data_IF_602273396694
#
_entry.id   IF_602273396694
#
_cell.length_a   1.000
_cell.length_b   1.000
_cell.length_c   1.000
_cell.angle_alpha   90.00
_cell.angle_beta   90.00
_cell.angle_gamma   90.00
#
_symmetry.space_group_name_H-M   'P 1'
#
loop_
_entity.id
_entity.type
_entity.pdbx_description
1 polymer ?
#
# COMPACT_ATOMS: atom_id res chain seq x y z
N UNK A 1 -10.42 21.49 -1.13
CA UNK A 1 -11.73 20.17 -1.25
C UNK A 1 -12.07 20.32 0.30
N UNK A 2 -13.69 20.02 0.66
CA UNK A 2 -13.49 19.90 2.50
C UNK A 2 -13.96 18.15 2.20
N UNK A 3 -13.72 18.18 3.54
CA UNK A 3 -14.09 16.90 3.99
C UNK A 3 -15.24 15.84 3.79
N UNK A 4 -16.67 16.31 3.17
CA UNK A 4 -17.75 16.14 2.88
C UNK A 4 -17.08 15.64 1.39
N UNK A 5 -16.45 16.83 0.71
CA UNK A 5 -16.29 16.33 -0.83
C UNK A 5 -15.59 14.85 -0.81
N UNK A 6 -14.73 14.86 0.23
CA UNK A 6 -13.13 13.72 -0.22
C UNK A 6 -14.32 12.49 0.36
N UNK A 7 -14.90 13.01 0.96
CA UNK A 7 -15.41 11.25 1.86
C UNK A 7 -16.64 10.55 0.32
N UNK A 8 -17.28 11.69 -0.20
CA UNK A 8 -18.62 11.15 -0.95
C UNK A 8 -17.23 10.58 -2.47
N UNK A 9 -16.34 11.17 -2.90
CA UNK A 9 -15.26 10.97 -3.67
C UNK A 9 -14.74 9.29 -3.27
N UNK A 10 -14.35 9.06 -2.09
CA UNK A 10 -13.84 7.73 -1.60
C UNK A 10 -14.81 7.10 -1.75
N UNK A 11 -16.18 7.38 -1.54
CA UNK A 11 -17.52 6.36 -1.37
C UNK A 11 -17.33 5.82 -2.77
N UNK A 12 -17.36 6.71 -3.94
CA UNK A 12 -17.87 6.66 -5.04
C UNK A 12 -16.79 5.98 -5.65
N UNK A 13 -15.56 6.15 -5.48
CA UNK A 13 -14.10 5.33 -5.81
C UNK A 13 -14.55 3.85 -5.52
N UNK A 14 -14.61 3.34 -3.96
CA UNK A 14 -15.04 2.32 -3.42
C UNK A 14 -16.32 1.13 -4.61
N UNK A 15 -17.03 2.26 -4.38
CA UNK A 15 -18.21 1.50 -4.76
C UNK A 15 -18.13 1.58 -6.67
N UNK A 16 -17.56 1.87 -7.23
CA UNK A 16 -17.28 1.76 -8.12
C UNK A 16 -16.27 0.14 -8.82
N UNK A 17 -15.41 0.15 -8.14
CA UNK A 17 -14.31 -0.60 -7.51
C UNK A 17 -14.84 -2.17 -7.28
N UNK A 18 -15.87 -2.16 -6.49
CA UNK A 18 -16.92 -2.86 -6.48
C UNK A 18 -17.88 -3.34 -7.50
N UNK A 19 -18.28 -2.61 -8.73
CA UNK A 19 -18.89 -2.94 -10.09
C UNK A 19 -19.97 -2.39 -9.37
N UNK A 20 -20.70 -1.80 -8.32
CA UNK A 20 -22.37 -1.60 -7.96
C UNK A 20 -22.55 -0.32 -8.29
N UNK A 21 -23.58 -0.01 -8.67
CA UNK A 21 -24.22 1.27 -8.73
C UNK A 21 -24.68 1.91 -7.71
N UNK A 22 -25.24 3.11 -7.75
CA UNK A 22 -25.61 3.62 -6.72
C UNK A 22 -26.84 3.20 -6.27
N UNK A 23 -28.07 2.50 -7.43
CA UNK A 23 -29.28 2.13 -6.62
C UNK A 23 -28.71 0.37 -6.06
N UNK A 24 -27.82 0.06 -6.51
CA UNK A 24 -26.99 -1.40 -5.75
C UNK A 24 -26.81 -1.19 -4.53
N UNK A 25 -26.04 -0.33 -4.19
CA UNK A 25 -25.45 0.04 -3.30
C UNK A 25 -26.40 0.45 -1.93
N UNK A 26 -27.20 1.32 -2.73
CA UNK A 26 -28.50 1.68 -1.52
C UNK A 26 -29.54 0.63 -1.64
N UNK A 27 -29.87 -0.16 -1.84
CA UNK A 27 -30.52 -1.43 -1.47
C UNK A 27 -29.70 -2.63 -0.67
N UNK A 28 -28.57 -2.67 -0.84
CA UNK A 28 -27.48 -3.32 -0.02
C UNK A 28 -27.60 -2.86 0.91
N UNK A 29 -27.27 -1.64 1.68
CA UNK A 29 -26.64 -0.64 2.77
C UNK A 29 -28.55 -0.58 3.33
N UNK A 30 -29.41 -0.99 2.67
CA UNK A 30 -30.91 -0.57 3.33
C UNK A 30 -31.05 1.29 3.39
N UNK A 31 -29.76 2.34 2.56
CA UNK A 31 -29.99 3.61 2.51
C UNK A 31 -30.43 4.04 1.42
N UNK A 32 -31.15 4.82 1.77
CA UNK A 32 -32.14 5.65 0.43
C UNK A 32 -30.90 5.89 -0.56
N UNK A 33 -31.32 5.78 -1.96
CA UNK A 33 -30.84 6.28 -2.86
C UNK A 33 -30.35 7.64 -3.33
N UNK A 34 -31.30 7.78 -3.14
CA UNK A 34 -30.63 9.61 -3.17
C UNK A 34 -30.15 10.64 -2.29
N UNK A 35 -29.85 9.86 -0.89
CA UNK A 35 -29.05 9.84 0.30
C UNK A 35 -27.93 9.22 0.43
N UNK A 36 -27.08 8.40 -1.25
CA UNK A 36 -25.92 7.61 -1.41
C UNK A 36 -25.59 8.91 -2.57
N UNK A 37 -26.33 9.30 -3.62
CA UNK A 37 -25.87 10.21 -4.40
C UNK A 37 -25.66 11.86 -3.58
N UNK A 38 -26.34 11.80 -2.64
CA UNK A 38 -25.84 13.44 -2.01
C UNK A 38 -24.81 12.70 -0.85
N UNK A 39 -24.45 12.27 -0.28
CA UNK A 39 -22.99 12.49 0.34
C UNK A 39 -21.91 11.84 -0.77
N UNK A 40 -22.07 11.40 -2.16
CA UNK A 40 -21.32 11.12 -3.08
C UNK A 40 -20.69 12.27 -3.27
N UNK A 41 -21.75 13.39 -3.19
CA UNK A 41 -21.85 14.76 -4.23
C UNK A 41 -20.94 15.79 -2.89
N UNK A 42 -20.54 15.06 -1.63
CA UNK A 42 -20.14 15.30 -0.16
C UNK A 42 -21.39 16.63 -0.14
N UNK A 43 -22.76 16.85 -0.69
CA UNK A 43 -23.82 17.59 0.46
C UNK A 43 -24.57 17.30 1.61
N UNK A 44 -23.69 16.08 2.12
CA UNK A 44 -24.70 15.47 3.43
C UNK A 44 -23.13 15.37 4.66
N UNK A 45 -23.29 15.88 5.64
CA UNK A 45 -22.23 15.27 6.80
C UNK A 45 -23.56 13.74 6.92
N UNK A 46 -22.17 12.57 7.31
CA UNK A 46 -23.09 11.20 7.37
C UNK A 46 -22.49 10.40 8.56
N UNK A 47 -23.49 9.91 8.97
CA UNK A 47 -22.75 9.89 10.48
C UNK A 47 -21.75 8.57 10.49
N UNK A 48 -21.33 8.39 11.53
CA UNK A 48 -20.71 6.97 11.97
C UNK A 48 -21.22 5.66 11.49
N UNK A 49 -22.54 5.95 11.88
CA UNK A 49 -23.25 4.25 11.96
C UNK A 49 -23.33 4.17 10.71
N UNK A 50 -23.79 5.41 9.29
CA UNK A 50 -24.04 5.20 7.92
C UNK A 50 -22.77 4.88 7.16
N UNK A 51 -21.38 5.37 7.78
CA UNK A 51 -20.21 4.65 7.38
C UNK A 51 -19.83 3.30 7.73
N UNK A 52 -19.78 2.96 8.74
CA UNK A 52 -19.82 1.37 9.02
C UNK A 52 -21.00 0.31 8.64
N UNK A 53 -21.92 0.71 8.09
CA UNK A 53 -22.86 0.24 7.10
C UNK A 53 -22.31 0.35 5.89
N UNK A 54 -21.88 1.69 4.84
CA UNK A 54 -21.64 1.48 4.13
C UNK A 54 -20.12 0.86 3.42
N UNK A 55 -19.09 1.09 4.93
CA UNK A 55 -18.04 -0.02 4.61
C UNK A 55 -18.18 -1.29 4.18
N UNK A 56 -19.01 -1.94 5.39
CA UNK A 56 -19.40 -3.78 5.44
C UNK A 56 -20.21 -3.69 3.75
N UNK A 57 -21.34 -2.70 3.55
CA UNK A 57 -21.66 -3.03 2.24
C UNK A 57 -20.80 -3.06 1.23
N UNK A 58 -19.44 -2.56 1.21
CA UNK A 58 -18.94 -2.69 0.35
C UNK A 58 -17.75 -3.59 0.57
N UNK A 59 -17.53 -4.51 1.48
CA UNK A 59 -16.35 -5.66 1.95
C UNK A 59 -15.20 -4.72 2.13
N UNK A 60 -15.44 -3.74 3.05
CA UNK A 60 -14.05 -2.87 3.15
C UNK A 60 -13.57 -2.35 4.61
N UNK A 61 -12.98 -2.62 5.44
CA UNK A 61 -12.63 -2.07 6.39
C UNK A 61 -12.40 -0.38 6.27
N UNK A 62 -13.26 -0.17 7.64
CA UNK A 62 -12.85 1.51 8.22
C UNK A 62 -11.98 1.80 7.79
N UNK A 63 -10.93 0.98 8.40
CA UNK A 63 -9.33 1.92 7.97
C UNK A 63 -8.71 2.34 6.70
N UNK A 64 -8.99 1.07 5.27
CA UNK A 64 -9.18 1.65 4.72
C UNK A 64 -9.96 2.06 3.86
N UNK A 65 -11.20 2.41 4.04
CA UNK A 65 -12.14 3.36 3.88
C UNK A 65 -11.38 4.77 3.46
N UNK A 66 -10.36 5.33 4.74
CA UNK A 66 -10.44 6.27 5.35
C UNK A 66 -8.27 6.61 4.73
N UNK A 67 -7.98 5.53 4.24
CA UNK A 67 -6.39 5.10 3.77
C UNK A 67 -6.66 5.61 2.61
N UNK A 68 -6.46 6.82 2.50
CA UNK A 68 -6.34 7.73 0.65
C UNK A 68 -5.85 9.18 1.54
N UNK A 69 -5.14 9.85 0.52
CA UNK A 69 -4.55 11.03 0.35
C UNK A 69 -5.81 12.39 0.53
N UNK A 70 -6.99 12.16 0.05
CA UNK A 70 -7.89 12.93 0.59
C UNK A 70 -8.65 13.73 1.86
N UNK A 71 -8.16 12.34 2.91
CA UNK A 71 -8.21 12.47 4.12
C UNK A 71 -7.22 12.62 4.83
N UNK A 72 -5.76 12.81 4.42
CA UNK A 72 -4.63 13.53 4.84
C UNK A 72 -4.74 15.01 5.75
N UNK A 73 -4.68 15.33 6.50
CA UNK A 73 -4.82 16.39 7.36
C UNK A 73 -3.55 17.08 7.04
N UNK A 74 -3.06 17.08 5.71
CA UNK A 74 -1.32 17.73 5.34
C UNK A 74 -1.50 17.55 3.75
N UNK A 75 -2.46 17.79 2.69
CA UNK A 75 -2.58 18.11 1.60
C UNK A 75 -1.12 19.29 0.81
N UNK A 76 -0.74 20.28 2.06
CA UNK A 76 0.50 20.52 1.20
C UNK A 76 1.69 19.97 1.22
N UNK A 77 1.78 19.11 2.14
CA UNK A 77 2.90 18.46 2.61
C UNK A 77 3.31 17.28 1.53
N UNK A 78 2.42 16.66 1.60
CA UNK A 78 1.93 15.41 0.26
C UNK A 78 2.85 15.96 -0.68
N UNK A 79 2.27 16.92 -1.13
CA UNK A 79 2.81 18.01 -2.75
C UNK A 79 4.59 18.41 -2.57
N UNK A 80 4.99 18.47 -1.42
CA UNK A 80 6.65 18.78 -1.01
C UNK A 80 6.98 17.22 -1.05
N UNK A 81 6.58 16.56 -0.58
CA UNK A 81 7.31 14.83 -0.75
C UNK A 81 6.93 14.65 -2.34
N UNK A 82 6.27 14.66 -3.12
CA UNK A 82 6.51 14.65 -4.22
C UNK A 82 6.85 15.04 -5.29
N UNK A 83 7.51 16.75 -5.13
CA UNK A 83 8.42 17.52 -5.36
C UNK A 83 9.79 17.12 -4.87
N UNK A 84 10.45 16.22 -4.21
CA UNK A 84 11.25 15.68 -4.33
C UNK A 84 11.91 14.92 -4.87
N UNK A 85 13.34 14.79 -5.68
CA UNK A 85 13.71 13.62 -6.97
C UNK A 85 13.12 12.59 -6.13
N UNK A 86 12.54 11.85 -7.26
CA UNK A 86 12.47 10.46 -6.95
C UNK A 86 13.50 9.46 -7.10
N UNK A 87 15.00 10.07 -7.21
CA UNK A 87 16.27 8.89 -6.40
C UNK A 87 16.38 9.13 -5.25
N UNK A 88 16.08 9.73 -4.83
CA UNK A 88 15.42 10.37 -2.98
C UNK A 88 14.65 9.70 -2.18
N UNK A 89 13.77 9.10 -3.24
CA UNK A 89 12.31 8.55 -2.13
C UNK A 89 12.04 6.90 -3.00
N UNK A 90 12.93 6.59 -3.76
CA UNK A 90 12.82 4.94 -4.68
C UNK A 90 14.26 5.21 -4.92
N UNK A 91 14.70 3.35 -4.24
CA UNK A 91 16.03 2.78 -4.74
C UNK A 91 15.66 1.55 -4.62
N UNK A 92 16.75 0.69 -5.84
CA UNK A 92 16.70 -0.39 -5.61
C UNK A 92 17.96 -0.76 -5.88
N UNK A 93 18.47 -2.43 -5.85
CA UNK A 93 19.48 -3.21 -5.82
C UNK A 93 19.02 -4.06 -6.43
N UNK A 94 19.55 -5.27 -7.34
CA UNK A 94 20.13 -6.61 -7.50
C UNK A 94 20.98 -7.04 -7.16
N UNK A 95 20.84 -8.09 -6.48
CA UNK A 95 21.88 -9.09 -6.27
C UNK A 95 22.12 -10.51 -6.79
N UNK A 96 22.73 -11.06 -7.87
CA UNK A 96 22.34 -11.82 -8.75
C UNK A 96 22.83 -13.21 -7.79
N UNK A 97 24.32 -13.08 -6.74
CA UNK A 97 24.93 -13.73 -6.26
C UNK A 97 23.73 -14.22 -5.18
N UNK A 98 23.25 -13.76 -4.97
CA UNK A 98 22.23 -14.05 -3.60
C UNK A 98 20.72 -14.10 -4.63
N UNK A 99 20.58 -14.46 -5.13
CA UNK A 99 18.96 -14.41 -6.41
C UNK A 99 17.92 -13.02 -5.35
N UNK A 100 18.14 -12.22 -5.08
CA UNK A 100 17.65 -11.14 -4.24
C UNK A 100 17.45 -9.81 -5.70
N UNK A 101 16.26 -9.22 -5.22
CA UNK A 101 15.65 -7.70 -5.90
C UNK A 101 15.51 -6.74 -4.50
N UNK A 102 16.32 -6.38 -4.28
CA UNK A 102 15.56 -5.05 -2.83
C UNK A 102 15.90 -3.93 -3.50
N UNK A 103 14.03 -3.20 -2.33
CA UNK A 103 14.42 -2.26 -3.16
C UNK A 103 13.54 -1.35 -2.03
N UNK A 104 14.45 -0.09 -1.84
CA UNK A 104 13.65 1.24 -0.48
C UNK A 104 12.72 1.96 -1.08
N UNK A 105 12.08 2.21 -0.42
CA UNK A 105 11.01 3.49 -0.89
C UNK A 105 11.08 4.11 1.16
N UNK A 106 11.14 5.67 0.73
CA UNK A 106 11.67 6.86 1.88
C UNK A 106 10.71 7.66 2.16
N UNK A 107 9.78 8.23 0.44
CA UNK A 107 8.74 9.11 0.60
C UNK A 107 7.40 8.96 0.06
N UNK A 108 6.66 9.61 -0.12
CA UNK A 108 5.87 9.52 -0.91
C UNK A 108 5.82 8.78 -2.56
N UNK A 109 5.14 8.47 -3.05
CA UNK A 109 5.24 7.93 -4.39
C UNK A 109 3.85 8.43 -5.20
N UNK A 110 4.14 9.09 -6.76
CA UNK A 110 2.76 8.99 -7.33
C UNK A 110 2.73 7.71 -8.56
N UNK A 111 1.77 7.27 -8.46
CA UNK A 111 1.25 5.82 -9.88
C UNK A 111 2.08 5.79 -11.20
N UNK A 112 2.22 7.13 -11.51
CA UNK A 112 2.86 6.95 -12.69
C UNK A 112 4.63 6.81 -12.40
N UNK A 113 5.11 6.64 -11.38
CA UNK A 113 6.46 6.91 -11.04
C UNK A 113 6.57 5.02 -10.79
N UNK A 114 5.71 4.25 -10.04
CA UNK A 114 5.59 2.84 -9.48
C UNK A 114 5.51 2.28 -10.99
N UNK A 115 4.93 2.74 -12.01
CA UNK A 115 4.47 2.28 -12.94
C UNK A 115 5.61 1.97 -13.84
N UNK A 116 6.41 2.97 -14.10
CA UNK A 116 8.09 3.69 -14.53
C UNK A 116 9.21 2.28 -13.63
N UNK A 117 9.24 2.62 -12.48
CA UNK A 117 10.23 1.39 -11.77
C UNK A 117 9.71 -0.12 -11.63
N UNK A 118 8.39 -0.24 -12.02
CA UNK A 118 7.86 -1.76 -11.71
C UNK A 118 8.55 -2.54 -13.09
N UNK A 119 8.62 -1.78 -14.35
CA UNK A 119 9.39 -2.21 -15.64
C UNK A 119 10.96 -2.50 -15.29
N UNK A 120 11.61 -1.69 -14.33
CA UNK A 120 12.90 -1.79 -14.48
C UNK A 120 12.94 -3.57 -13.24
N UNK A 121 12.08 -3.50 -12.06
CA UNK A 121 12.17 -4.15 -11.37
C UNK A 121 12.11 -5.81 -11.97
N UNK A 122 11.22 -5.56 -13.22
CA UNK A 122 10.58 -6.88 -14.04
C UNK A 122 11.68 -6.93 -14.75
N UNK A 123 12.22 -6.29 -14.88
CA UNK A 123 13.64 -6.60 -16.14
C UNK A 123 14.62 -6.90 -15.19
N UNK A 124 14.88 -6.63 -14.26
CA UNK A 124 16.02 -7.20 -13.27
C UNK A 124 15.38 -8.33 -12.71
N UNK A 125 14.34 -8.98 -12.70
CA UNK A 125 14.28 -10.43 -11.88
C UNK A 125 14.19 -11.26 -13.56
N UNK A 126 14.13 -10.61 -14.74
CA UNK A 126 14.32 -11.67 -15.74
C UNK A 126 15.90 -11.90 -15.72
N UNK A 127 16.90 -11.14 -15.41
CA UNK A 127 18.03 -11.83 -15.04
C UNK A 127 18.69 -12.41 -13.53
N UNK A 128 17.51 -12.94 -13.03
CA UNK A 128 17.74 -13.72 -12.00
C UNK A 128 17.37 -15.30 -12.39
N UNK A 129 17.36 -16.26 -11.01
CA UNK A 129 17.43 -17.84 -11.22
C UNK A 129 15.53 -17.41 -10.77
N UNK A 130 14.73 -17.86 -12.25
CA UNK A 130 13.70 -18.10 -11.69
C UNK A 130 12.83 -19.24 -10.66
N UNK A 131 11.44 -18.58 -10.37
CA UNK A 131 11.03 -19.23 -8.80
C UNK A 131 11.94 -19.60 -7.70
N UNK A 132 13.48 -18.61 -8.04
CA UNK A 132 13.92 -18.76 -6.98
C UNK A 132 14.33 -17.17 -6.48
N UNK A 133 13.65 -16.27 -6.81
CA UNK A 133 13.92 -15.14 -6.58
C UNK A 133 13.25 -14.61 -5.26
N UNK A 134 14.10 -14.00 -4.26
CA UNK A 134 14.35 -13.25 -2.95
C UNK A 134 14.20 -11.47 -3.01
N UNK A 135 12.78 -11.07 -2.36
CA UNK A 135 12.40 -10.00 -2.22
C UNK A 135 13.00 -9.51 -1.10
N UNK A 136 13.73 -8.14 -0.76
CA UNK A 136 13.20 -7.02 0.00
C UNK A 136 13.00 -5.95 -0.22
N UNK A 137 11.59 -5.77 0.71
CA UNK A 137 10.77 -4.40 0.44
C UNK A 137 11.31 -3.58 1.79
N UNK A 138 12.31 -2.33 1.62
CA UNK A 138 12.23 -1.93 2.56
C UNK A 138 11.54 0.34 2.63
N UNK A 139 10.64 -0.33 3.49
CA UNK A 139 9.65 1.00 4.04
C UNK A 139 9.65 1.68 5.15
N UNK A 140 10.96 0.87 5.88
CA UNK A 140 10.89 1.28 7.35
C UNK A 140 11.30 2.89 7.32
N UNK A 141 11.68 3.57 6.50
CA UNK A 141 12.36 5.13 6.29
C UNK A 141 11.01 5.98 5.72
N UNK A 142 9.96 5.84 5.52
CA UNK A 142 9.15 6.05 4.94
C UNK A 142 8.48 6.93 6.08
N UNK A 143 9.43 7.97 6.63
CA UNK A 143 8.62 9.20 7.72
C UNK A 143 8.39 10.12 6.84
N UNK A 144 7.96 11.28 7.66
CA UNK A 144 7.80 12.37 7.12
C UNK A 144 7.80 13.46 8.73
N UNK A 145 8.58 14.62 8.88
CA UNK A 145 8.55 14.94 9.90
C UNK A 145 8.27 13.94 11.55
N UNK A 146 9.01 13.20 11.40
CA UNK A 146 8.99 12.01 12.68
C UNK A 146 7.67 11.58 12.80
N UNK A 147 6.74 11.29 11.78
CA UNK A 147 5.29 10.83 11.99
C UNK A 147 5.51 9.88 10.52
N UNK A 148 5.40 8.29 10.40
CA UNK A 148 4.74 7.16 9.69
C UNK A 148 3.75 7.86 7.94
N UNK A 149 4.52 7.61 7.05
CA UNK A 149 3.37 7.72 6.42
C UNK A 149 3.05 6.19 5.38
N UNK A 150 2.50 6.25 5.08
CA UNK A 150 1.68 5.39 4.47
C UNK A 150 1.57 5.01 2.87
N UNK A 151 0.88 4.60 2.30
CA UNK A 151 1.21 4.36 0.64
C UNK A 151 -0.05 5.05 0.06
N UNK A 152 -0.55 6.02 -0.55
CA UNK A 152 -1.74 6.07 -1.07
C UNK A 152 -2.58 5.12 -1.71
N UNK A 153 -4.23 4.69 -1.91
CA UNK A 153 -4.59 3.80 -2.37
C UNK A 153 -4.59 3.35 -3.74
N UNK A 154 -4.30 4.69 -4.72
CA UNK A 154 -3.81 5.07 -6.22
C UNK A 154 -2.29 3.71 -6.32
N UNK A 155 -1.20 4.56 -5.36
CA UNK A 155 -0.03 3.86 -5.52
C UNK A 155 -0.26 1.90 -4.96
N UNK A 156 -0.93 1.97 -3.85
CA UNK A 156 -1.01 0.46 -3.46
C UNK A 156 -1.69 -0.34 -4.49
N UNK A 157 -2.66 0.14 -5.49
CA UNK A 157 -3.10 -0.52 -6.54
C UNK A 157 -2.22 -1.41 -7.22
N UNK A 158 -1.11 -0.05 -7.68
CA UNK A 158 0.20 -0.41 -8.45
C UNK A 158 1.07 -1.55 -7.78
N UNK A 159 1.25 -1.25 -6.44
CA UNK A 159 2.10 -2.54 -5.91
C UNK A 159 1.41 -3.37 -5.58
N UNK A 160 -0.14 -3.48 -5.68
CA UNK A 160 -0.69 -4.90 -5.61
C UNK A 160 -0.39 -5.46 -7.47
N UNK A 161 -0.63 -4.75 -8.56
CA UNK A 161 -0.10 -5.54 -9.74
C UNK A 161 0.86 -5.92 -10.13
N UNK A 162 2.14 -4.73 -9.09
CA UNK A 162 3.27 -5.54 -9.34
C UNK A 162 3.46 -7.20 -8.33
N UNK A 163 3.05 -6.84 -7.04
CA UNK A 163 3.03 -8.38 -6.34
C UNK A 163 2.46 -9.59 -7.22
N UNK A 164 1.70 -9.05 -7.22
CA UNK A 164 0.71 -10.41 -8.54
C UNK A 164 1.92 -10.80 -9.60
N UNK A 165 2.59 -9.97 -10.07
CA UNK A 165 3.38 -10.44 -11.02
C UNK A 165 5.01 -10.93 -10.62
N UNK A 166 5.61 -10.79 -9.73
CA UNK A 166 6.30 -11.26 -9.05
C UNK A 166 5.98 -12.92 -8.24
N UNK A 167 4.53 -12.91 -7.77
CA UNK A 167 4.22 -13.63 -7.47
C UNK A 167 4.29 -15.08 -7.81
N UNK A 168 4.78 -15.65 -9.53
CA UNK A 168 5.19 -16.64 -10.17
C UNK A 168 6.65 -16.82 -9.50
N UNK A 169 7.66 -16.09 -9.17
CA UNK A 169 8.93 -15.41 -9.15
C UNK A 169 9.93 -15.71 -8.31
N UNK A 170 9.00 -15.33 -7.06
CA UNK A 170 9.60 -15.34 -5.95
C UNK A 170 9.69 -16.55 -4.73
N UNK A 171 10.45 -17.09 -3.81
CA UNK A 171 10.15 -17.95 -3.20
C UNK A 171 10.02 -17.25 -1.25
N UNK A 172 10.51 -16.13 -1.63
CA UNK A 172 10.43 -15.15 -0.45
C UNK A 172 10.42 -13.74 -0.25
N UNK A 173 9.64 -13.07 0.44
CA UNK A 173 9.29 -12.07 0.17
C UNK A 173 9.57 -10.96 1.76
N UNK A 174 10.28 -9.83 2.08
CA UNK A 174 10.24 -9.35 3.30
C UNK A 174 9.81 -8.17 3.22
N UNK A 175 9.66 -7.55 3.87
CA UNK A 175 8.55 -6.47 3.63
C UNK A 175 8.94 -5.29 5.45
N UNK A 176 9.98 -4.44 5.29
CA UNK A 176 10.57 -3.92 6.44
C UNK A 176 9.30 -2.28 6.41
N UNK A 177 8.46 -2.50 7.74
CA UNK A 177 7.43 -1.82 7.58
C UNK A 177 7.90 -0.50 8.41
N UNK A 178 7.21 0.72 8.15
CA UNK A 178 7.96 1.85 9.11
C UNK A 178 6.68 2.10 10.58
N UNK A 179 5.79 1.52 10.62
CA UNK A 179 4.79 1.41 11.56
C UNK A 179 3.50 0.04 11.09
N UNK A 180 2.95 -0.05 12.40
CA UNK A 180 1.81 -1.31 12.47
C UNK A 180 0.86 -1.03 11.59
N UNK A 181 0.38 -0.19 11.28
CA UNK A 181 -0.29 0.56 10.65
C UNK A 181 0.01 0.20 8.89
N UNK A 182 1.43 0.12 8.60
CA UNK A 182 1.62 0.16 6.93
C UNK A 182 1.84 -1.75 7.47
N UNK A 183 2.48 -1.94 7.92
CA UNK A 183 2.18 -3.53 8.07
C UNK A 183 0.95 -4.09 8.37
N UNK A 184 -0.66 -3.71 8.47
CA UNK A 184 -1.63 -4.33 8.22
C UNK A 184 -1.72 -4.04 6.94
N UNK A 185 -1.59 -2.63 6.30
CA UNK A 185 -1.65 -2.46 4.81
C UNK A 185 -0.78 -3.44 3.61
N UNK A 186 0.26 -3.55 3.97
CA UNK A 186 1.02 -4.29 3.01
C UNK A 186 0.84 -6.23 3.27
N UNK A 187 0.39 -6.21 4.42
CA UNK A 187 -0.52 -7.57 4.75
C UNK A 187 -1.84 -7.55 4.18
N UNK A 188 -2.66 -6.58 3.71
CA UNK A 188 -3.82 -6.53 3.18
C UNK A 188 -3.93 -6.81 1.38
N UNK A 189 -2.83 -6.04 1.53
CA UNK A 189 -1.99 -5.83 -0.14
C UNK A 189 -1.62 -7.17 -0.29
N UNK A 190 -0.59 -7.90 0.34
CA UNK A 190 -0.26 -9.59 0.06
C UNK A 190 -1.42 -10.47 0.25
N UNK A 191 -2.65 -9.97 0.54
CA UNK A 191 -3.46 -11.33 0.83
C UNK A 191 -4.09 -11.17 -0.88
N UNK A 192 -4.41 -10.10 -1.22
CA UNK A 192 -5.67 -9.70 -1.98
C UNK A 192 -4.50 -10.13 -3.55
N UNK A 193 -3.06 -9.74 -3.51
CA UNK A 193 -2.00 -10.37 -4.57
C UNK A 193 -1.79 -11.67 -4.57
N UNK A 194 -2.31 -12.49 -3.44
CA UNK A 194 -1.62 -13.74 -3.35
C UNK A 194 -0.17 -14.41 -2.69
N UNK A 195 0.25 -13.05 -2.67
CA UNK A 195 2.02 -13.54 -2.50
C UNK A 195 2.12 -13.52 -1.14
N UNK A 196 1.27 -13.07 -0.06
CA UNK A 196 0.76 -13.42 1.31
C UNK A 196 1.74 -15.04 2.09
N UNK A 197 1.38 -15.68 0.71
CA UNK A 197 2.25 -16.81 1.20
C UNK A 197 3.85 -17.12 1.31
N UNK A 198 4.35 -16.54 0.70
CA UNK A 198 5.53 -15.94 0.69
C UNK A 198 6.16 -14.64 1.36
N UNK A 199 5.00 -13.96 1.83
CA UNK A 199 5.77 -12.82 2.03
C UNK A 199 5.36 -12.42 3.80
N UNK A 200 6.69 -12.07 4.28
CA UNK A 200 6.93 -11.80 5.69
C UNK A 200 6.61 -10.18 5.79
N UNK A 201 5.74 -9.41 6.45
CA UNK A 201 5.85 -8.02 6.87
C UNK A 201 5.78 -7.98 8.56
N UNK A 202 7.36 -7.14 8.21
CA UNK A 202 8.28 -6.92 10.05
C UNK A 202 7.56 -5.02 10.13
N UNK A 203 7.62 -5.45 11.41
CA UNK A 203 7.58 -3.71 12.10
C UNK A 203 8.01 -3.82 13.68
N UNK A 204 9.21 -3.04 13.76
CA UNK A 204 9.78 -2.92 14.96
C UNK A 204 9.59 -1.93 15.76
N UNK A 205 8.72 -1.68 16.52
CA UNK A 205 8.82 -0.83 17.73
C UNK A 205 10.14 -0.36 17.93
N UNK A 206 10.81 -1.12 18.13
CA UNK A 206 12.61 -0.82 18.95
C UNK A 206 13.81 -1.10 17.51
N UNK A 207 14.73 -0.89 17.69
CA UNK A 207 15.78 -1.16 16.53
C UNK A 207 16.57 -2.47 16.34
N UNK A 208 15.56 -3.72 17.32
CA UNK A 208 16.17 -4.94 17.90
C UNK A 208 15.26 -5.80 16.23
N UNK A 209 15.86 -6.30 15.45
CA UNK A 209 14.79 -7.14 14.61
C UNK A 209 15.38 -8.58 14.92
N UNK A 210 14.17 -8.53 16.12
CA UNK A 210 14.30 -10.10 16.65
C UNK A 210 13.35 -11.07 16.15
N UNK A 211 14.22 -11.90 15.03
CA UNK A 211 13.30 -12.71 14.20
C UNK A 211 13.59 -14.21 15.06
N UNK A 212 12.40 -14.43 15.92
CA UNK A 212 12.03 -15.25 16.91
C UNK A 212 12.49 -17.06 15.47
N UNK A 213 13.41 -17.70 15.61
CA UNK A 213 13.61 -18.69 14.55
C UNK A 213 14.52 -18.41 13.42
N UNK A 214 14.31 -17.45 12.74
CA UNK A 214 14.60 -17.33 11.09
C UNK A 214 16.01 -16.83 11.13
N UNK A 215 17.14 -17.78 10.83
CA UNK A 215 18.60 -17.02 10.13
C UNK A 215 18.56 -16.28 9.01
N UNK A 216 18.14 -16.99 8.07
CA UNK A 216 18.08 -16.75 6.82
C UNK A 216 17.40 -14.73 6.81
N UNK A 217 16.34 -14.48 7.07
CA UNK A 217 15.85 -13.75 7.09
C UNK A 217 17.26 -12.49 7.98
N UNK A 218 17.55 -12.37 9.21
CA UNK A 218 19.14 -12.04 9.96
C UNK A 218 19.61 -11.79 8.69
N UNK A 219 20.10 -12.93 8.28
CA UNK A 219 21.56 -12.74 7.26
C UNK A 219 20.77 -11.79 5.99
N UNK A 220 19.70 -12.08 5.61
CA UNK A 220 19.17 -10.98 4.45
C UNK A 220 19.55 -9.31 4.99
N UNK A 221 18.80 -9.02 6.14
CA UNK A 221 18.64 -7.85 6.76
C UNK A 221 20.57 -7.82 6.99
N UNK A 222 21.29 -8.32 7.62
CA UNK A 222 22.78 -7.81 7.68
C UNK A 222 23.32 -7.81 6.70
N UNK A 223 22.70 -8.18 5.35
CA UNK A 223 23.49 -7.91 4.31
C UNK A 223 23.10 -6.42 3.34
N UNK A 224 21.99 -6.07 3.70
CA UNK A 224 21.03 -5.26 3.06
C UNK A 224 21.50 -3.98 3.91
N UNK A 225 22.03 -3.74 5.08
CA UNK A 225 22.43 -2.79 5.74
C UNK A 225 23.74 -2.23 5.63
N UNK A 226 24.59 -3.23 5.21
CA UNK A 226 26.01 -3.17 5.02
C UNK A 226 26.22 -2.71 3.60
N UNK A 227 25.21 -2.60 2.63
CA UNK A 227 25.54 -2.60 1.17
C UNK A 227 24.78 -1.14 1.04
#
# INVERSE_FOLDING_TARGET
>A
MTILKDFGLRLRELRTQTGMSQDTLACRSGLDRSYIGSVERGERNVSLRNIEILCDTLDVDISYFFDSERFSLQRSFLKRELDRPLAERFSYIMDKENNLIAWRVTGALHPDEVKRFSLDLKAACRQLESKKVKLLIDNSKMMTKGQPIAFQYEVTEKWEELQRWFLPHCEQVTVLCNSKFMQNQMNRLAKRSGIIKVQRSIYSEDKEWHADGESDLIDLLLWYYKV
#
